data_IF_837355308263
#
_entry.id   IF_837355308263
#
_cell.length_a   1.000
_cell.length_b   1.000
_cell.length_c   1.000
_cell.angle_alpha   90.00
_cell.angle_beta   90.00
_cell.angle_gamma   90.00
#
_symmetry.space_group_name_H-M   'P 1'
#
loop_
_entity.id
_entity.type
_entity.pdbx_description
1 polymer ?
#
# COMPACT_ATOMS: atom_id res chain seq x y z
N UNK A 1 -16.77 -2.37 9.08
CA UNK A 1 -17.28 -0.91 9.64
C UNK A 1 -16.60 -0.14 9.31
N UNK A 2 -16.26 1.21 8.92
CA UNK A 2 -15.45 1.91 8.24
C UNK A 2 -14.57 2.49 9.65
N UNK A 3 -14.92 3.10 10.98
CA UNK A 3 -14.45 2.84 11.97
C UNK A 3 -13.26 2.63 12.60
N UNK A 4 -13.63 0.97 12.02
CA UNK A 4 -12.50 -0.07 12.20
C UNK A 4 -11.47 0.11 11.23
N UNK A 5 -11.62 0.54 9.59
CA UNK A 5 -10.85 0.62 8.77
C UNK A 5 -9.82 1.71 9.44
N UNK A 6 -10.58 2.73 9.25
CA UNK A 6 -9.92 4.40 9.88
C UNK A 6 -8.89 3.87 11.17
N UNK A 7 -9.28 3.16 12.19
CA UNK A 7 -8.26 2.74 12.98
C UNK A 7 -6.96 2.04 12.77
N UNK A 8 -7.19 0.87 11.43
CA UNK A 8 -5.83 -0.14 11.39
C UNK A 8 -5.18 1.19 10.43
N UNK A 9 -5.80 1.65 9.43
CA UNK A 9 -5.04 2.49 8.84
C UNK A 9 -4.33 3.52 9.45
N UNK A 10 -4.99 4.48 10.22
CA UNK A 10 -3.94 5.32 11.33
C UNK A 10 -2.86 4.87 11.74
N UNK A 11 -2.94 3.64 12.26
CA UNK A 11 -1.91 2.71 13.28
C UNK A 11 -1.02 2.16 11.72
N UNK A 12 -1.24 1.78 10.26
CA UNK A 12 -0.49 1.70 9.59
C UNK A 12 0.22 2.80 9.15
N UNK A 13 -0.62 4.19 9.20
CA UNK A 13 0.27 5.35 8.51
C UNK A 13 1.22 6.08 9.61
N UNK A 14 0.96 5.42 10.99
CA UNK A 14 2.47 5.88 11.53
C UNK A 14 3.31 5.10 11.62
N UNK A 15 3.16 3.10 11.20
CA UNK A 15 4.07 2.67 11.33
C UNK A 15 5.03 2.81 10.01
N UNK A 16 4.63 3.02 8.65
CA UNK A 16 5.04 3.18 7.22
C UNK A 16 5.22 4.70 7.20
N UNK A 17 4.44 5.67 7.44
CA UNK A 17 4.64 6.84 6.97
C UNK A 17 3.31 7.03 6.02
N UNK A 18 3.07 8.31 5.90
CA UNK A 18 1.57 8.77 5.46
C UNK A 18 1.77 8.70 3.55
N UNK A 19 0.66 7.93 2.71
CA UNK A 19 0.86 7.42 1.85
C UNK A 19 0.35 9.26 1.11
N UNK A 20 0.17 9.70 0.21
CA UNK A 20 0.10 10.20 -0.78
C UNK A 20 -1.80 10.39 -1.67
N UNK A 21 -1.89 8.97 -1.58
CA UNK A 21 -3.36 8.44 -2.20
C UNK A 21 -3.79 7.56 -1.60
N UNK A 22 -4.93 6.66 -1.13
CA UNK A 22 -5.26 5.05 -0.98
C UNK A 22 -6.37 4.97 -2.37
N UNK A 23 -6.10 3.62 -3.02
CA UNK A 23 -6.94 3.21 -3.73
C UNK A 23 -7.87 1.91 -2.99
N UNK A 24 -8.95 2.11 -3.56
CA UNK A 24 -10.51 1.03 -3.05
C UNK A 24 -11.40 0.76 -4.17
N UNK A 25 -12.06 -0.23 -3.61
CA UNK A 25 -13.14 -0.81 -4.12
C UNK A 25 -14.49 0.02 -3.60
N UNK A 26 -15.70 -0.08 -4.17
CA UNK A 26 -17.09 0.52 -3.54
C UNK A 26 -17.11 -0.03 -2.01
N UNK A 27 -16.63 -1.07 -1.64
CA UNK A 27 -17.25 -1.09 -0.20
C UNK A 27 -17.73 -0.25 1.11
N UNK A 28 -19.08 -0.57 1.01
CA UNK A 28 -19.70 -0.26 1.98
C UNK A 28 -18.78 0.33 3.61
N UNK A 29 -17.93 -0.15 4.23
CA UNK A 29 -16.90 -0.04 4.76
C UNK A 29 -15.80 1.90 4.18
N UNK A 30 -15.78 1.86 3.02
CA UNK A 30 -15.19 2.65 2.88
C UNK A 30 -15.62 3.89 1.67
N UNK A 31 -17.04 4.17 1.52
CA UNK A 31 -18.04 5.00 1.04
C UNK A 31 -18.65 5.75 2.46
N UNK A 32 -18.15 4.96 3.58
CA UNK A 32 -19.26 5.49 4.71
C UNK A 32 -18.47 7.03 5.09
N UNK A 33 -19.43 7.66 6.45
CA UNK A 33 -19.09 8.79 6.73
C UNK A 33 -17.65 9.11 7.65
N UNK A 34 -17.51 7.53 8.18
CA UNK A 34 -16.05 7.65 8.93
C UNK A 34 -15.17 7.77 8.21
N UNK A 35 -14.99 7.03 7.04
CA UNK A 35 -13.88 7.08 6.29
C UNK A 35 -13.72 8.89 5.65
N UNK A 36 -14.83 9.17 4.89
CA UNK A 36 -14.50 10.40 4.42
C UNK A 36 -13.93 11.34 5.47
N UNK A 37 -14.89 11.80 6.85
CA UNK A 37 -13.78 12.40 7.95
C UNK A 37 -12.42 11.70 8.12
N UNK A 38 -11.94 10.31 8.26
CA UNK A 38 -10.73 10.11 8.27
C UNK A 38 -9.55 10.77 7.44
N UNK A 39 -10.22 10.61 6.19
CA UNK A 39 -9.48 11.14 4.84
C UNK A 39 -9.02 12.60 5.26
N UNK A 40 -10.31 13.33 5.43
CA UNK A 40 -9.55 14.66 5.33
C UNK A 40 -9.28 14.95 6.96
N UNK A 41 -8.98 14.41 8.10
CA UNK A 41 -7.93 14.74 9.00
C UNK A 41 -6.85 14.05 9.22
N UNK A 42 -6.68 13.36 7.79
CA UNK A 42 -5.22 12.17 7.98
C UNK A 42 -4.77 12.99 6.59
N UNK A 43 -5.57 14.32 5.50
CA UNK A 43 -5.25 14.61 4.62
C UNK A 43 -4.66 13.44 3.47
N UNK A 44 -4.92 12.46 3.23
CA UNK A 44 -5.12 11.35 2.15
C UNK A 44 -5.72 11.56 1.33
N UNK A 45 -5.38 11.75 0.21
CA UNK A 45 -6.49 11.40 -1.58
C UNK A 45 -6.51 10.34 -1.23
N UNK A 46 -8.52 9.70 -1.46
CA UNK A 46 -9.25 8.45 -1.56
C UNK A 46 -9.59 8.86 -3.34
N UNK A 47 -9.40 7.53 -4.32
CA UNK A 47 -9.61 7.19 -5.25
C UNK A 47 -10.60 5.87 -5.35
N UNK A 48 -11.72 5.62 -5.99
CA UNK A 48 -12.42 4.64 -5.70
C UNK A 48 -11.91 4.02 -7.40
N UNK A 49 -12.07 2.65 -7.71
CA UNK A 49 -11.55 1.97 -8.94
C UNK A 49 -12.86 2.42 -9.74
N UNK A 50 -12.61 2.26 -11.13
CA UNK A 50 -13.69 2.48 -11.88
C UNK A 50 -14.68 1.69 -12.29
N UNK A 51 -15.93 1.71 -12.62
CA UNK A 51 -17.05 0.51 -12.29
C UNK A 51 -16.51 -0.12 -13.13
N UNK A 52 -16.69 -1.58 -13.83
CA UNK A 52 -16.34 -2.34 -14.81
C UNK A 52 -14.67 -2.54 -14.51
N UNK A 53 -14.03 -1.78 -14.19
CA UNK A 53 -12.57 -1.75 -14.73
C UNK A 53 -11.37 -3.15 -13.09
N UNK A 54 -12.71 -4.18 -12.91
CA UNK A 54 -12.37 -5.54 -11.63
C UNK A 54 -10.49 -5.46 -11.63
N UNK A 55 -9.47 -5.05 -13.14
CA UNK A 55 -8.37 -5.32 -13.01
C UNK A 55 -7.80 -4.20 -12.38
N UNK A 56 -8.25 -3.00 -11.98
CA UNK A 56 -7.64 -1.87 -10.90
C UNK A 56 -7.41 -2.72 -9.31
N UNK A 57 -8.29 -3.69 -8.75
CA UNK A 57 -8.71 -4.11 -7.95
C UNK A 57 -7.23 -5.37 -8.25
N UNK A 58 -6.99 -6.00 -9.22
CA UNK A 58 -6.41 -7.27 -9.18
C UNK A 58 -5.18 -7.29 -8.53
N UNK A 59 -4.40 -6.64 -7.74
CA UNK A 59 -3.37 -6.82 -6.92
C UNK A 59 -3.74 -7.51 -5.03
N UNK A 60 -4.93 -6.75 -4.88
CA UNK A 60 -5.66 -6.88 -3.50
C UNK A 60 -6.14 -8.62 -4.04
N UNK A 61 -6.80 -8.67 -5.18
CA UNK A 61 -7.76 -9.76 -5.21
C UNK A 61 -6.95 -11.13 -5.57
N UNK A 62 -5.73 -11.29 -5.64
CA UNK A 62 -4.68 -11.47 -6.11
C UNK A 62 -4.08 -12.47 -4.65
N UNK A 63 -3.62 -10.99 -3.71
CA UNK A 63 -3.26 -11.35 -3.05
C UNK A 63 -4.23 -12.22 -1.65
N UNK A 64 -5.65 -11.74 -1.92
CA UNK A 64 -7.03 -12.26 -0.96
C UNK A 64 -7.46 -13.83 -1.65
N UNK A 65 -6.76 -14.38 -2.81
CA UNK A 65 -6.80 -15.42 -3.06
C UNK A 65 -5.51 -16.09 -2.58
N UNK A 66 -4.82 -16.01 -3.08
CA UNK A 66 -3.30 -16.28 -2.48
C UNK A 66 -3.25 -16.82 -0.76
N UNK A 67 -3.81 -15.73 -0.15
CA UNK A 67 -4.26 -16.12 1.47
C UNK A 67 -5.10 -17.09 1.78
N UNK A 68 -6.26 -17.09 1.20
CA UNK A 68 -7.56 -18.54 1.11
C UNK A 68 -6.73 -19.68 1.15
N UNK A 69 -6.17 -19.92 -0.50
CA UNK A 69 -5.80 -20.82 -0.63
C UNK A 69 -4.46 -21.72 0.11
N UNK A 70 -3.41 -20.47 0.34
CA UNK A 70 -2.09 -21.41 1.37
C UNK A 70 -2.24 -21.28 2.52
N UNK A 71 -3.03 -20.44 3.26
CA UNK A 71 -2.95 -20.29 4.73
C UNK A 71 -4.52 -21.00 5.17
N UNK A 72 -5.86 -19.77 4.41
CA UNK A 72 -6.95 -19.95 5.06
C UNK A 72 -7.96 -21.60 4.66
N UNK A 73 -7.53 -21.86 4.04
CA UNK A 73 -7.55 -23.12 3.58
C UNK A 73 -7.31 -24.75 3.97
N UNK A 74 -5.61 -24.33 3.96
CA UNK A 74 -5.01 -25.33 4.10
C UNK A 74 -4.34 -25.77 5.91
N UNK A 75 -5.07 -24.73 6.68
CA UNK A 75 -4.52 -24.65 8.00
C UNK A 75 -5.69 -24.50 9.18
N UNK A 76 -5.40 -25.56 10.18
CA UNK A 76 -6.86 -25.81 11.05
C UNK A 76 -6.67 -24.66 12.20
N UNK A 77 -7.01 -23.36 12.76
CA UNK A 77 -7.19 -22.74 13.43
C UNK A 77 -7.36 -23.19 14.93
N UNK A 78 -7.02 -22.94 16.19
CA UNK A 78 -7.72 -23.32 17.43
C UNK A 78 -7.96 -22.22 18.45
N UNK A 79 -7.05 -21.51 18.10
CA UNK A 79 -7.29 -20.22 19.02
C UNK A 79 -7.44 -18.93 18.13
N UNK A 80 -7.45 -17.36 19.27
CA UNK A 80 -7.55 -16.09 18.05
C UNK A 80 -6.41 -15.76 18.25
N UNK A 81 -4.95 -16.43 19.02
CA UNK A 81 -4.17 -16.22 19.27
C UNK A 81 -2.68 -16.96 18.42
N UNK A 82 -3.51 -18.10 17.80
CA UNK A 82 -3.14 -19.26 16.75
C UNK A 82 -3.46 -18.65 15.67
N UNK A 83 -4.30 -17.83 15.77
CA UNK A 83 -4.66 -17.66 13.72
C UNK A 83 -3.85 -16.24 13.74
N UNK A 84 -3.48 -15.55 14.79
CA UNK A 84 -2.69 -14.09 14.90
C UNK A 84 -1.44 -14.59 14.57
N UNK A 85 -0.96 -15.36 14.90
CA UNK A 85 0.66 -15.69 14.42
C UNK A 85 0.64 -16.60 13.66
N UNK A 86 -0.16 -17.06 12.73
CA UNK A 86 -0.30 -17.62 11.61
C UNK A 86 -0.62 -16.65 10.66
N UNK A 87 -0.75 -15.94 10.84
CA UNK A 87 -1.18 -14.93 9.36
C UNK A 87 -0.15 -13.92 9.44
N UNK A 88 0.06 -13.59 10.60
CA UNK A 88 1.49 -12.65 10.88
C UNK A 88 2.85 -13.36 9.67
N UNK A 89 2.71 -14.84 10.99
CA UNK A 89 3.76 -15.45 9.59
C UNK A 89 3.60 -15.58 8.62
N UNK A 90 2.39 -15.95 8.23
CA UNK A 90 2.11 -16.26 6.72
C UNK A 90 2.57 -14.99 5.67
N UNK A 91 2.38 -13.78 6.42
CA UNK A 91 2.08 -12.14 5.70
C UNK A 91 3.95 -11.53 5.84
N UNK A 92 4.50 -11.90 6.34
CA UNK A 92 5.85 -12.18 6.54
C UNK A 92 6.27 -12.59 5.49
N UNK A 93 6.46 -14.14 5.54
CA UNK A 93 6.55 -15.10 4.27
C UNK A 93 6.39 -14.46 2.85
N UNK A 94 5.26 -14.07 2.70
CA UNK A 94 4.54 -13.23 1.18
C UNK A 94 5.59 -12.25 0.92
N UNK A 95 5.57 -11.43 1.63
CA UNK A 95 6.13 -9.84 1.73
C UNK A 95 8.16 -10.31 1.70
N UNK A 96 8.48 -11.16 2.38
CA UNK A 96 9.98 -11.14 2.54
C UNK A 96 10.64 -12.03 1.71
N UNK A 97 10.32 -13.26 1.52
CA UNK A 97 10.95 -14.40 1.15
C UNK A 97 10.12 -15.29 -0.54
N UNK A 98 9.00 -14.42 -0.87
CA UNK A 98 8.37 -14.81 -2.31
C UNK A 98 8.89 -14.24 -3.48
N UNK A 99 9.31 -14.51 -4.06
CA UNK A 99 9.57 -13.65 -5.25
C UNK A 99 8.31 -13.31 -6.37
N UNK A 100 7.97 -12.27 -6.75
CA UNK A 100 7.18 -11.86 -7.50
C UNK A 100 7.12 -12.12 -8.88
N UNK A 101 6.62 -12.51 -10.15
CA UNK A 101 6.53 -12.51 -11.46
C UNK A 101 6.88 -11.06 -11.77
N UNK A 102 5.71 -10.38 -11.24
CA UNK A 102 5.42 -8.68 -11.31
C UNK A 102 6.28 -8.13 -11.29
N UNK A 103 7.19 -7.83 -10.13
CA UNK A 103 8.29 -7.82 -9.66
C UNK A 103 9.62 -8.04 -10.14
N UNK A 104 9.78 -8.98 -11.37
CA UNK A 104 11.28 -9.66 -11.86
C UNK A 104 11.39 -10.19 -11.11
N UNK A 105 11.19 -11.35 -10.15
CA UNK A 105 11.03 -12.40 -9.24
C UNK A 105 12.08 -11.29 -7.70
N UNK A 106 11.62 -10.06 -7.90
CA UNK A 106 11.80 -9.46 -6.20
C UNK A 106 11.30 -9.96 -5.58
N UNK A 107 11.10 -9.63 -4.04
CA UNK A 107 10.39 -9.89 -3.13
C UNK A 107 9.64 -8.25 -2.41
N UNK A 108 8.98 -7.96 -2.17
CA UNK A 108 8.02 -6.94 -2.18
C UNK A 108 9.00 -6.50 -1.29
N UNK A 109 9.28 -6.53 -0.53
CA UNK A 109 10.38 -5.86 0.74
C UNK A 109 11.68 -4.83 -0.15
N UNK A 110 11.98 -6.00 -1.04
CA UNK A 110 13.26 -5.30 -1.83
C UNK A 110 13.00 -4.44 -2.90
N UNK A 111 11.88 -4.61 -3.36
CA UNK A 111 11.24 -3.77 -4.58
C UNK A 111 10.22 -2.24 -3.95
N UNK A 112 10.60 -2.15 -2.85
CA UNK A 112 10.08 -1.18 -2.22
C UNK A 112 11.27 -0.32 -1.54
N UNK A 113 12.25 -0.93 -1.02
CA UNK A 113 13.54 -0.42 -0.91
C UNK A 113 14.35 0.43 -1.71
N UNK A 114 14.15 -0.70 -2.99
CA UNK A 114 14.93 -0.12 -4.09
C UNK A 114 14.11 1.00 -4.46
N UNK A 115 12.62 1.52 -4.27
CA UNK A 115 12.34 2.63 -4.89
C UNK A 115 12.33 3.49 -3.80
N UNK A 116 12.22 3.25 -2.63
CA UNK A 116 12.33 4.41 -1.71
C UNK A 116 14.05 4.73 -1.92
N UNK A 117 15.00 3.61 -2.17
CA UNK A 117 16.50 4.61 -2.67
C UNK A 117 16.44 4.79 -4.16
N UNK A 118 15.69 4.52 -5.09
CA UNK A 118 15.87 5.83 -6.31
C UNK A 118 15.00 6.60 -5.67
N UNK A 119 14.38 7.16 -5.42
CA UNK A 119 13.45 8.53 -4.90
C UNK A 119 14.53 9.24 -4.16
N UNK A 120 15.20 8.72 -3.40
CA UNK A 120 16.93 9.35 -2.22
C UNK A 120 17.44 9.79 -3.19
N UNK A 121 17.82 8.90 -4.33
CA UNK A 121 18.83 9.59 -5.24
C UNK A 121 18.44 10.16 -5.66
N UNK A 122 17.18 10.76 -6.49
CA UNK A 122 16.55 11.56 -7.72
C UNK A 122 16.34 13.13 -6.75
N UNK A 123 16.71 12.88 -5.54
CA UNK A 123 16.38 14.31 -5.03
C UNK A 123 17.56 15.11 -5.08
N UNK A 124 18.76 14.46 -5.55
CA UNK A 124 20.01 15.65 -5.84
C UNK A 124 20.24 16.28 -6.79
N UNK A 125 19.61 17.16 -7.45
CA UNK A 125 20.05 17.91 -8.31
C UNK A 125 19.97 19.79 -7.69
N UNK A 126 21.39 20.15 -8.05
CA UNK A 126 21.47 21.29 -7.66
C UNK A 126 21.10 22.22 -8.45
N UNK A 127 20.55 23.42 -7.82
CA UNK A 127 20.15 24.73 -8.58
C UNK A 127 21.39 25.02 -9.71
N UNK A 128 20.41 25.02 -11.29
CA UNK A 128 21.35 25.31 -12.09
C UNK A 128 21.04 27.85 -11.97
N UNK A 129 22.36 27.83 -11.77
CA UNK A 129 22.34 29.58 -11.81
C UNK A 129 21.87 29.60 -13.05
N UNK A 130 20.99 30.29 -13.30
CA UNK A 130 20.90 31.33 -14.43
C UNK A 130 21.49 32.33 -14.95
N UNK A 131 22.66 32.19 -15.66
CA UNK A 131 23.76 33.19 -16.48
C UNK A 131 22.29 34.32 -16.84
N UNK A 132 22.77 35.62 -16.05
CA UNK A 132 21.66 37.35 -17.07
C UNK A 132 22.76 37.09 -18.16
N UNK A 133 22.24 37.19 -19.19
CA UNK A 133 22.46 38.29 -20.38
C UNK A 133 22.13 39.06 -20.15
N UNK A 134 22.99 39.97 -19.70
CA UNK A 134 22.96 41.98 -20.07
C UNK A 134 22.80 42.20 -21.65
N UNK A 135 21.87 42.79 -22.25
CA UNK A 135 21.96 43.33 -23.41
C UNK A 135 23.17 44.42 -23.76
N UNK A 136 23.23 44.48 -24.74
CA UNK A 136 24.41 45.47 -25.70
C UNK A 136 23.94 46.66 -26.69
N UNK A 137 23.74 47.65 -26.26
CA UNK A 137 23.15 48.55 -26.99
C UNK A 137 23.64 48.70 -28.54
#
# INVERSE_FOLDING_TARGET
SGRRVARELTAIVERRGKPGMIVSDHGTEFTCNAMLAWCKDAAIDWHFIAPGKPMQNGFVESFNGRMRDELLNETLFFELDDARAKIANWVADYNLQRPHSSLKYLTHLTATDDRLRSLRRSSVAPPRHLAHKTPKL
#
